data_IF_869552754043
#
_entry.id   IF_869552754043
#
_cell.length_a   1.000
_cell.length_b   1.000
_cell.length_c   1.000
_cell.angle_alpha   90.00
_cell.angle_beta   90.00
_cell.angle_gamma   90.00
#
_symmetry.space_group_name_H-M   'P 1'
#
loop_
_entity.id
_entity.type
_entity.pdbx_description
1 polymer ?
#
# COMPACT_ATOMS: atom_id res chain seq x y z
N UNK A 1 -4.72 4.33 -14.22
CA UNK A 1 -3.17 4.07 -14.48
C UNK A 1 -2.97 5.00 -15.45
N UNK A 2 -1.76 6.13 -14.93
CA UNK A 2 -1.32 7.30 -15.49
C UNK A 2 -0.17 6.98 -16.63
N UNK A 3 -0.36 7.16 -18.22
CA UNK A 3 1.10 6.72 -18.77
C UNK A 3 2.10 7.86 -18.93
N UNK A 4 3.29 7.51 -18.92
CA UNK A 4 4.54 8.52 -19.48
C UNK A 4 4.24 9.44 -20.06
N UNK A 5 3.06 9.51 -21.30
CA UNK A 5 2.81 10.57 -22.15
C UNK A 5 1.68 11.75 -21.83
N UNK A 6 1.17 11.27 -20.25
CA UNK A 6 0.64 12.41 -19.67
C UNK A 6 1.59 13.29 -18.65
N UNK A 7 2.52 12.85 -18.11
CA UNK A 7 3.68 13.70 -18.10
C UNK A 7 4.71 14.32 -18.15
N UNK A 8 4.96 14.68 -19.60
CA UNK A 8 6.06 15.21 -20.19
C UNK A 8 5.50 16.30 -21.30
N UNK A 9 6.27 17.33 -20.58
CA UNK A 9 5.53 19.01 -20.47
C UNK A 9 4.99 19.78 -19.26
N UNK A 10 4.83 18.86 -17.93
CA UNK A 10 4.57 19.57 -16.88
C UNK A 10 5.46 20.49 -16.29
N UNK A 11 5.15 21.48 -15.61
CA UNK A 11 6.26 21.78 -14.72
C UNK A 11 6.98 20.93 -13.55
N UNK A 12 8.04 21.22 -13.12
CA UNK A 12 8.36 20.56 -12.28
C UNK A 12 8.31 20.53 -11.15
N UNK A 13 7.71 21.66 -10.61
CA UNK A 13 6.83 21.52 -9.09
C UNK A 13 5.28 20.92 -9.22
N UNK A 14 4.75 20.92 -10.10
CA UNK A 14 3.78 19.78 -10.43
C UNK A 14 4.30 18.05 -10.66
N UNK A 15 5.15 17.82 -11.60
CA UNK A 15 5.85 16.66 -11.20
C UNK A 15 6.73 16.13 -10.45
N UNK A 16 6.90 17.19 -9.34
CA UNK A 16 7.25 16.80 -7.84
C UNK A 16 6.04 16.74 -7.22
N UNK A 17 4.73 17.14 -7.25
CA UNK A 17 3.95 16.98 -6.52
C UNK A 17 3.23 15.04 -7.51
N UNK A 18 3.30 15.29 -8.40
CA UNK A 18 2.70 13.95 -8.60
C UNK A 18 3.25 12.76 -8.74
N UNK A 19 5.04 12.91 -8.75
CA UNK A 19 6.06 11.46 -9.02
C UNK A 19 5.94 11.53 -7.21
N UNK A 20 5.79 12.13 -6.26
CA UNK A 20 5.31 12.03 -4.87
C UNK A 20 3.74 10.88 -4.52
N UNK A 21 3.22 11.58 -5.79
CA UNK A 21 1.66 10.37 -5.44
C UNK A 21 1.53 9.17 -6.76
N UNK A 22 2.72 8.78 -7.60
CA UNK A 22 2.56 7.66 -8.96
C UNK A 22 3.63 6.87 -8.34
N UNK A 23 4.89 6.98 -7.36
CA UNK A 23 5.63 6.37 -6.65
C UNK A 23 4.73 5.59 -5.73
N UNK A 24 3.43 5.60 -5.25
CA UNK A 24 2.74 5.38 -3.59
C UNK A 24 2.51 4.00 -3.87
N UNK A 25 2.08 3.41 -5.53
CA UNK A 25 1.06 2.53 -5.56
C UNK A 25 1.60 0.88 -6.01
N UNK A 26 2.93 1.44 -6.27
CA UNK A 26 3.77 0.08 -6.84
C UNK A 26 4.56 -0.56 -5.86
N UNK A 27 5.56 0.39 -4.98
CA UNK A 27 6.30 0.10 -4.31
C UNK A 27 6.09 0.26 -2.69
N UNK A 28 4.75 0.22 -2.01
CA UNK A 28 4.36 0.18 -0.50
C UNK A 28 4.63 -1.23 -0.23
N UNK A 29 5.77 -1.46 0.65
CA UNK A 29 6.31 -2.38 0.97
C UNK A 29 5.15 -3.74 1.69
N UNK A 30 4.06 -2.61 2.37
CA UNK A 30 2.87 -3.77 2.72
C UNK A 30 2.18 -4.30 2.20
N UNK A 31 1.94 -4.16 0.95
CA UNK A 31 1.22 -4.60 -0.11
C UNK A 31 1.82 -5.66 -0.69
N UNK A 32 3.66 -5.20 -1.25
CA UNK A 32 4.38 -6.44 -1.60
C UNK A 32 4.35 -7.32 -0.43
N UNK A 33 4.27 -7.26 0.50
CA UNK A 33 4.33 -8.65 1.72
C UNK A 33 2.78 -8.97 1.69
N UNK A 34 1.83 -8.30 1.34
CA UNK A 34 0.59 -9.60 1.54
C UNK A 34 0.21 -10.43 0.21
N UNK A 35 1.18 -9.63 -1.13
CA UNK A 35 1.05 -10.13 -1.65
C UNK A 35 1.50 -11.27 -2.03
N UNK A 36 2.84 -11.52 -1.93
CA UNK A 36 3.58 -12.63 -1.42
C UNK A 36 2.97 -14.17 -0.62
N UNK A 37 2.30 -13.41 0.44
CA UNK A 37 1.61 -14.21 1.48
C UNK A 37 -0.07 -14.46 1.72
N UNK A 38 -0.58 -13.79 0.44
CA UNK A 38 -2.06 -13.89 0.11
C UNK A 38 -2.76 -13.48 1.29
N UNK A 39 -2.19 -13.62 3.00
CA UNK A 39 -2.50 -13.29 3.55
C UNK A 39 -1.53 -12.94 4.74
N UNK A 40 -1.62 -11.83 5.44
CA UNK A 40 -0.21 -11.11 6.24
C UNK A 40 -1.19 -10.72 7.42
N UNK A 41 -0.38 -10.98 8.81
CA UNK A 41 -0.49 -10.32 9.96
C UNK A 41 0.30 -9.07 10.13
N UNK A 42 -0.15 -8.17 10.94
CA UNK A 42 0.81 -6.56 10.81
C UNK A 42 2.10 -6.77 11.43
N UNK A 43 2.45 -7.86 12.11
CA UNK A 43 3.51 -8.31 12.67
C UNK A 43 4.76 -9.05 11.80
N UNK A 44 4.16 -9.50 11.15
CA UNK A 44 4.82 -10.17 9.62
C UNK A 44 4.94 -9.07 8.59
N UNK A 45 3.85 -8.07 8.11
CA UNK A 45 4.26 -7.06 7.33
C UNK A 45 5.50 -6.25 8.17
N UNK A 46 5.30 -5.68 9.36
CA UNK A 46 6.42 -4.93 10.13
C UNK A 46 8.10 -5.93 9.47
N UNK A 47 7.97 -6.83 10.30
CA UNK A 47 9.20 -7.86 9.90
C UNK A 47 9.32 -8.05 8.61
N UNK A 48 8.82 -7.72 7.55
CA UNK A 48 9.17 -7.85 6.06
C UNK A 48 9.18 -6.49 5.36
N UNK A 49 8.34 -5.02 6.33
CA UNK A 49 9.19 -3.79 6.06
C UNK A 49 10.61 -3.75 6.23
N UNK A 50 10.93 -4.28 7.49
CA UNK A 50 11.98 -4.20 8.09
C UNK A 50 13.34 -4.64 7.19
N UNK A 51 13.28 -6.28 6.73
CA UNK A 51 14.05 -7.14 5.65
C UNK A 51 13.69 -6.43 4.46
N UNK A 52 13.21 -5.81 3.98
CA UNK A 52 12.72 -4.81 2.43
C UNK A 52 13.84 -3.66 2.67
N UNK A 53 13.69 -2.67 3.70
CA UNK A 53 13.94 -1.10 3.82
C UNK A 53 14.79 -1.42 4.65
N UNK A 54 15.10 -2.31 5.82
CA UNK A 54 16.22 -1.78 7.16
C UNK A 54 15.51 -0.87 7.74
N UNK A 55 14.34 -0.45 7.49
CA UNK A 55 13.23 0.62 8.89
C UNK A 55 13.03 -0.40 9.48
N UNK A 56 12.79 0.13 10.83
CA UNK A 56 11.54 -0.14 12.18
C UNK A 56 11.24 0.71 12.03
N UNK A 57 9.60 0.51 11.06
CA UNK A 57 8.43 1.02 11.86
C UNK A 57 7.68 1.15 13.27
N UNK A 58 7.17 1.61 13.51
CA UNK A 58 6.13 1.80 14.25
C UNK A 58 4.71 0.86 14.59
N UNK A 59 4.34 0.07 15.51
CA UNK A 59 3.01 -0.24 14.79
C UNK A 59 1.75 0.43 14.58
N UNK A 60 1.66 1.41 15.40
CA UNK A 60 0.72 2.72 14.84
C UNK A 60 1.15 2.67 13.94
N UNK A 61 2.09 3.29 13.57
CA UNK A 61 2.50 3.92 11.58
C UNK A 61 2.11 2.87 10.64
N UNK A 62 2.37 2.20 10.93
CA UNK A 62 2.28 0.44 10.25
C UNK A 62 0.21 0.20 9.84
N UNK A 63 -0.24 0.53 11.26
CA UNK A 63 -2.38 0.09 11.33
C UNK A 63 -2.84 1.48 10.85
N UNK A 64 -2.10 2.92 11.05
CA UNK A 64 -2.09 3.79 10.04
C UNK A 64 -2.21 3.58 8.64
N UNK A 65 -1.15 3.68 7.87
CA UNK A 65 -1.25 3.06 6.62
C UNK A 65 -2.06 1.68 6.04
N UNK A 66 -1.97 0.88 7.08
CA UNK A 66 -3.27 -0.18 7.16
C UNK A 66 -4.51 -0.22 6.68
N UNK A 67 -5.07 1.02 7.59
CA UNK A 67 -6.40 1.47 7.27
C UNK A 67 -6.44 2.85 6.00
N UNK A 68 -5.22 3.57 5.66
CA UNK A 68 -5.43 4.10 4.34
C UNK A 68 -5.76 3.17 3.27
N UNK A 69 -4.63 2.01 2.98
CA UNK A 69 -4.76 0.72 2.12
C UNK A 69 -6.34 0.36 2.20
N UNK A 70 -6.90 0.22 3.39
CA UNK A 70 -8.32 -0.90 3.31
C UNK A 70 -9.13 0.03 2.71
N UNK A 71 -9.20 1.23 3.52
CA UNK A 71 -10.08 2.42 3.59
C UNK A 71 -9.78 2.75 1.27
N UNK A 72 -8.69 2.72 1.14
CA UNK A 72 -8.58 3.00 -0.61
C UNK A 72 -8.73 1.12 -1.36
N UNK A 73 -9.24 0.28 -0.67
CA UNK A 73 -9.80 -0.65 -1.46
C UNK A 73 -8.85 -1.71 -1.72
N UNK A 74 -7.63 -1.31 -1.24
CA UNK A 74 -6.61 -1.70 -2.10
C UNK A 74 -6.61 -3.32 -0.98
N UNK A 75 -6.27 -3.47 -0.12
CA UNK A 75 -6.75 -4.29 0.72
C UNK A 75 -8.12 -4.57 1.85
N UNK A 76 -7.99 -5.76 2.27
CA UNK A 76 -9.45 -6.04 3.17
C UNK A 76 -8.98 -7.02 4.06
N UNK A 77 -9.07 -6.54 5.32
CA UNK A 77 -9.21 -7.20 7.16
C UNK A 77 -9.82 -8.32 6.67
N UNK A 78 -9.13 -9.20 7.30
CA UNK A 78 -9.79 -10.69 7.43
C UNK A 78 -11.04 -10.67 8.72
N UNK A 79 -12.30 -11.44 8.71
CA UNK A 79 -13.11 -11.52 9.57
C UNK A 79 -12.74 -12.47 10.33
N UNK A 80 -13.05 -11.81 11.47
CA UNK A 80 -12.61 -12.89 12.92
C UNK A 80 -11.30 -13.22 13.34
N UNK A 81 -10.40 -12.12 12.37
CA UNK A 81 -8.52 -12.09 12.68
C UNK A 81 -8.49 -10.94 13.04
N UNK A 82 -7.90 -10.46 13.93
CA UNK A 82 -7.79 -9.10 14.49
C UNK A 82 -6.09 -8.72 13.79
N UNK A 83 -6.01 -7.80 13.15
CA UNK A 83 -4.47 -7.48 12.41
C UNK A 83 -3.96 -8.28 11.34
N UNK A 84 -5.19 -9.32 10.54
CA UNK A 84 -4.70 -9.89 9.58
C UNK A 84 -5.50 -9.42 8.78
N UNK A 85 -4.11 -9.16 7.54
CA UNK A 85 -5.24 -8.52 6.11
C UNK A 85 -5.28 -9.52 4.67
N UNK A 86 -5.71 -9.48 3.77
CA UNK A 86 -5.23 -9.73 2.15
C UNK A 86 -5.39 -8.52 1.34
N UNK A 87 -4.69 -9.14 -0.12
CA UNK A 87 -5.15 -8.24 -1.29
C UNK A 87 -6.66 -8.10 -1.23
N UNK A 88 -7.38 -6.81 -1.51
CA UNK A 88 -8.77 -6.87 -1.93
C UNK A 88 -8.72 -6.90 -3.16
N UNK A 89 -9.56 -8.25 -3.55
CA UNK A 89 -9.76 -8.56 -4.80
C UNK A 89 -10.99 -6.79 -5.34
N UNK A 90 -10.33 -6.72 -6.36
CA UNK A 90 -11.04 -5.23 -6.90
C UNK A 90 -12.35 -5.47 -6.20
N UNK A 91 -12.90 -5.02 -5.99
CA UNK A 91 -14.52 -4.44 -5.89
C UNK A 91 -14.88 -3.86 -6.82
N UNK A 92 -15.02 -4.52 -7.93
CA UNK A 92 -16.03 -3.44 -9.09
C UNK A 92 -17.52 -2.77 -8.02
N UNK A 93 -17.51 -1.55 -8.25
CA UNK A 93 -18.22 -0.50 -7.45
C UNK A 93 -19.57 -1.23 -7.42
N UNK A 94 -20.16 -1.57 -5.95
CA UNK A 94 -21.10 -2.03 -5.81
C UNK A 94 -22.29 -1.68 -6.86
N UNK A 95 -23.45 -1.97 -7.64
CA UNK A 95 -24.23 -1.02 -8.33
C UNK A 95 -25.08 -0.15 -7.67
#
# INVERSE_FOLDING_TARGET
>A
MLKQKDIEGLPPELLAQLSKKAITQTENPILTSIRQREIASIDQIMIDIYRSTGQVKKRQAVSMELFKLAKAGLIARIPKRQGVYRIAARKEPDQ
#
